data_IF_680162638013
#
_entry.id   IF_680162638013
#
_cell.length_a   1.000
_cell.length_b   1.000
_cell.length_c   1.000
_cell.angle_alpha   90.00
_cell.angle_beta   90.00
_cell.angle_gamma   90.00
#
_symmetry.space_group_name_H-M   'P 1'
#
loop_
_entity.id
_entity.type
_entity.pdbx_description
1 polymer ?
#
# COMPACT_ATOMS: atom_id res chain seq x y z
N UNK A 1 -4.74 -3.02 -12.62
CA UNK A 1 -5.67 -1.98 -12.83
C UNK A 1 -5.24 -1.39 -13.78
N UNK A 2 -4.64 -1.14 -14.78
CA UNK A 2 -4.17 -0.41 -16.31
C UNK A 2 -5.36 -0.93 -17.13
N UNK A 3 -5.85 -2.38 -17.18
CA UNK A 3 -6.85 -2.77 -17.84
C UNK A 3 -8.31 -2.24 -17.40
N UNK A 4 -8.39 -2.07 -15.99
CA UNK A 4 -9.68 -1.71 -15.82
C UNK A 4 -9.65 -0.17 -16.60
N UNK A 5 -9.07 -0.17 -16.09
CA UNK A 5 -9.01 1.88 -16.17
C UNK A 5 -8.90 2.54 -17.76
N UNK A 6 -8.39 1.87 -18.30
CA UNK A 6 -8.70 1.72 -20.25
C UNK A 6 -10.48 1.16 -20.12
N UNK A 7 -10.37 0.60 -19.52
CA UNK A 7 -11.98 -0.48 -19.78
C UNK A 7 -12.62 0.60 -19.52
N UNK A 8 -12.80 1.36 -18.36
CA UNK A 8 -13.62 2.55 -17.70
C UNK A 8 -13.39 3.76 -18.90
N UNK A 9 -12.96 4.07 -19.21
CA UNK A 9 -12.72 5.20 -20.15
C UNK A 9 -12.98 4.96 -21.21
N UNK A 10 -12.81 3.42 -22.01
CA UNK A 10 -13.60 3.05 -23.52
C UNK A 10 -15.07 3.10 -23.43
N UNK A 11 -15.91 3.08 -21.75
CA UNK A 11 -16.84 3.48 -21.84
C UNK A 11 -17.53 4.56 -21.42
N UNK A 12 -16.84 5.83 -21.49
CA UNK A 12 -16.89 7.02 -21.17
C UNK A 12 -16.87 7.83 -20.32
N UNK A 13 -16.26 6.64 -19.09
CA UNK A 13 -15.73 7.55 -17.92
C UNK A 13 -14.42 8.64 -18.13
N UNK A 14 -14.39 9.54 -17.47
CA UNK A 14 -13.70 10.84 -17.69
C UNK A 14 -12.89 10.71 -17.02
N UNK A 15 -13.58 11.06 -15.49
CA UNK A 15 -12.97 10.99 -14.10
C UNK A 15 -13.10 10.25 -13.31
N UNK A 16 -11.53 9.27 -12.89
CA UNK A 16 -11.06 8.03 -12.53
C UNK A 16 -10.36 7.96 -11.39
N UNK A 17 -10.85 8.16 -10.15
CA UNK A 17 -9.92 8.05 -9.07
C UNK A 17 -9.68 7.07 -8.34
N UNK A 18 -8.58 6.23 -8.18
CA UNK A 18 -8.42 4.80 -7.26
C UNK A 18 -8.16 4.64 -6.36
N UNK A 19 -8.91 4.08 -5.35
CA UNK A 19 -9.22 4.03 -3.68
C UNK A 19 -8.83 2.26 -3.78
N UNK A 20 -8.09 2.52 -2.98
CA UNK A 20 -6.85 1.13 -2.41
C UNK A 20 -7.37 1.39 -0.25
N UNK A 21 -7.78 -0.20 -0.15
CA UNK A 21 -8.02 -0.22 1.05
C UNK A 21 -7.07 -1.41 1.41
N UNK A 22 -6.43 -1.30 2.80
CA UNK A 22 -5.39 -2.19 3.19
C UNK A 22 -4.30 -2.08 2.22
N UNK A 23 -3.64 -3.65 2.04
CA UNK A 23 -2.99 -3.99 0.94
C UNK A 23 -3.44 -3.48 -0.58
N UNK A 24 -4.56 -2.78 -0.79
CA UNK A 24 -5.07 -1.82 -2.06
C UNK A 24 -4.44 -0.98 -1.93
N UNK A 25 -3.54 -0.22 -1.09
CA UNK A 25 -3.09 0.91 -0.59
C UNK A 25 -1.83 0.79 -1.79
N UNK A 26 -1.07 -0.33 -1.60
CA UNK A 26 0.09 -1.00 -2.19
C UNK A 26 -0.01 -0.44 -4.15
N UNK A 27 -1.24 -1.22 -4.47
CA UNK A 27 -1.87 -0.77 -5.75
C UNK A 27 -1.81 0.59 -6.00
N UNK A 28 -2.42 0.77 -4.97
CA UNK A 28 -2.61 2.66 -5.45
C UNK A 28 -1.12 3.30 -5.90
N UNK A 29 -0.42 3.20 -4.67
CA UNK A 29 1.01 3.75 -4.46
C UNK A 29 1.82 3.30 -5.96
N UNK A 30 1.94 2.02 -5.79
CA UNK A 30 2.49 1.64 -7.29
C UNK A 30 2.02 2.05 -8.53
N UNK A 31 0.89 2.41 -8.97
CA UNK A 31 -0.08 2.92 -10.05
C UNK A 31 0.16 4.10 -9.94
N UNK A 32 0.50 5.12 -9.08
CA UNK A 32 0.32 6.59 -9.12
C UNK A 32 1.73 6.80 -8.58
N UNK A 33 2.76 6.27 -8.96
CA UNK A 33 4.20 6.70 -8.74
C UNK A 33 4.55 6.17 -10.30
N UNK A 34 4.07 5.42 -10.85
CA UNK A 34 4.45 4.66 -12.35
C UNK A 34 4.28 6.02 -13.53
N UNK A 35 5.41 6.18 -14.07
CA UNK A 35 5.60 7.27 -15.14
C UNK A 35 4.33 6.79 -16.19
N UNK A 36 4.02 6.22 -16.61
CA UNK A 36 2.90 5.55 -17.47
C UNK A 36 1.71 6.35 -16.80
N UNK A 37 1.11 6.53 -15.45
CA UNK A 37 0.15 7.51 -15.24
C UNK A 37 0.22 9.32 -15.39
N UNK A 38 1.44 9.72 -15.66
CA UNK A 38 1.78 10.51 -15.92
C UNK A 38 1.44 11.63 -16.93
N UNK A 39 0.99 10.95 -18.09
CA UNK A 39 0.13 11.48 -19.67
C UNK A 39 -0.99 11.83 -19.34
N UNK A 40 -1.64 13.20 -18.92
CA UNK A 40 -3.16 13.32 -18.55
C UNK A 40 -3.75 12.51 -20.01
N UNK A 41 -3.25 12.35 -21.13
CA UNK A 41 -3.89 12.21 -22.10
C UNK A 41 -4.43 10.53 -22.31
N UNK A 42 -3.22 9.94 -21.57
CA UNK A 42 -3.22 8.52 -21.59
C UNK A 42 -4.56 7.59 -21.23
N UNK A 43 -5.45 6.53 -22.35
CA UNK A 43 -6.27 5.59 -21.62
C UNK A 43 -6.02 5.41 -19.99
N UNK A 44 -4.85 5.10 -19.61
CA UNK A 44 -4.74 4.71 -18.36
C UNK A 44 -4.52 5.94 -17.31
N UNK A 45 -4.49 7.32 -18.09
CA UNK A 45 -4.62 7.75 -16.88
C UNK A 45 -5.77 8.20 -15.59
N UNK A 46 -5.40 8.20 -14.34
CA UNK A 46 -6.68 8.61 -13.09
C UNK A 46 -5.54 9.77 -12.81
N UNK A 47 -7.08 10.84 -12.20
CA UNK A 47 -6.40 11.79 -11.49
C UNK A 47 -6.10 12.28 -10.42
N UNK A 48 -5.70 11.15 -9.87
CA UNK A 48 -5.68 10.86 -7.76
C UNK A 48 -6.00 9.35 -7.67
N UNK A 49 -5.78 9.32 -6.26
CA UNK A 49 -5.63 7.86 -5.71
C UNK A 49 -5.79 8.75 -4.14
N UNK A 50 -6.72 7.14 -3.43
CA UNK A 50 -6.72 7.33 -1.60
C UNK A 50 -6.23 5.98 -1.61
N UNK A 51 -5.77 6.15 -0.49
CA UNK A 51 -4.64 5.18 0.51
C UNK A 51 -5.74 4.84 1.69
N UNK A 52 -6.35 4.22 1.96
CA UNK A 52 -7.06 4.29 3.36
C UNK A 52 -5.97 3.01 4.33
N UNK A 53 -5.59 2.85 5.15
CA UNK A 53 -5.26 1.54 6.11
C UNK A 53 -4.24 1.35 5.67
N UNK A 54 -2.64 2.61 4.96
CA UNK A 54 -1.76 1.76 4.38
C UNK A 54 -0.61 1.96 5.42
N UNK A 55 -0.49 0.74 6.06
CA UNK A 55 0.39 0.21 6.98
C UNK A 55 1.02 -0.68 6.40
N UNK A 56 2.45 -0.96 7.14
CA UNK A 56 3.44 -2.23 6.45
C UNK A 56 3.35 -3.59 7.03
N UNK A 57 2.54 -4.81 6.30
CA UNK A 57 2.32 -5.83 6.15
C UNK A 57 3.89 -6.56 7.01
N UNK A 58 5.30 -5.76 7.07
CA UNK A 58 6.50 -6.29 7.43
C UNK A 58 6.50 -5.51 8.79
N UNK A 59 5.89 -4.69 9.27
CA UNK A 59 5.87 -4.02 10.34
C UNK A 59 4.80 -5.18 11.30
N UNK A 60 3.32 -5.26 10.85
CA UNK A 60 2.76 -5.93 11.40
C UNK A 60 2.98 -7.31 11.69
N UNK A 61 3.64 -8.08 10.45
CA UNK A 61 4.12 -8.87 10.68
C UNK A 61 5.28 -9.65 11.71
N UNK A 62 5.69 -8.66 12.18
CA UNK A 62 6.82 -8.71 12.51
C UNK A 62 7.34 -9.59 14.05
N UNK A 63 6.24 -9.48 14.49
CA UNK A 63 5.87 -11.01 15.71
C UNK A 63 5.08 -12.30 15.58
N UNK A 64 5.15 -12.20 14.50
CA UNK A 64 4.46 -13.40 13.65
C UNK A 64 5.42 -14.80 13.38
N UNK A 65 5.88 -15.91 14.48
CA UNK A 65 7.16 -16.26 14.11
C UNK A 65 7.02 -17.23 12.76
N UNK A 66 5.31 -17.62 12.36
CA UNK A 66 5.26 -18.27 11.35
C UNK A 66 5.99 -17.59 9.88
N UNK A 67 5.59 -16.58 10.04
CA UNK A 67 6.25 -15.77 8.47
C UNK A 67 7.64 -15.46 8.87
N UNK A 68 8.08 -15.05 9.72
CA UNK A 68 9.82 -14.71 10.15
C UNK A 68 10.29 -16.30 9.94
N UNK A 69 10.39 -17.31 10.57
CA UNK A 69 10.97 -18.33 10.22
C UNK A 69 10.52 -18.89 8.89
N UNK A 70 9.70 -18.63 8.02
CA UNK A 70 9.95 -19.17 6.41
C UNK A 70 10.49 -18.19 5.47
N UNK A 71 10.15 -16.82 5.97
CA UNK A 71 10.55 -15.90 5.03
C UNK A 71 12.11 -16.20 4.45
N UNK A 72 13.18 -17.10 5.04
CA UNK A 72 14.72 -17.29 4.64
C UNK A 72 14.80 -18.19 3.57
N UNK A 73 13.73 -19.22 3.63
CA UNK A 73 13.04 -20.50 2.51
C UNK A 73 12.43 -19.38 1.27
N UNK A 74 11.75 -18.51 1.72
CA UNK A 74 11.28 -18.01 0.71
C UNK A 74 12.01 -16.94 -0.13
N UNK A 75 13.34 -16.52 0.36
CA UNK A 75 14.33 -15.67 -0.07
C UNK A 75 15.09 -16.73 -1.21
N UNK A 76 15.37 -18.21 -0.40
CA UNK A 76 16.39 -18.69 -0.78
C UNK A 76 15.98 -19.00 -2.35
N UNK A 77 14.43 -19.07 -2.62
CA UNK A 77 13.94 -20.14 -3.22
C UNK A 77 13.38 -19.15 -4.84
N UNK A 78 13.34 -17.51 -4.39
CA UNK A 78 13.60 -16.79 -4.99
C UNK A 78 14.83 -16.57 -5.96
N UNK A 79 16.21 -16.66 -4.97
CA UNK A 79 17.62 -16.96 -5.68
C UNK A 79 17.70 -18.65 -6.65
N UNK A 80 17.04 -19.13 -6.50
CA UNK A 80 16.71 -20.40 -6.99
C UNK A 80 15.60 -20.49 -8.05
N UNK A 81 15.44 -19.08 -8.25
CA UNK A 81 14.50 -19.02 -9.67
C UNK A 81 12.68 -19.62 -9.39
N UNK A 82 12.18 -19.89 -8.22
CA UNK A 82 11.41 -20.67 -7.76
C UNK A 82 10.11 -19.75 -6.77
N UNK A 83 10.61 -18.67 -7.77
CA UNK A 83 9.78 -17.38 -6.84
C UNK A 83 8.10 -17.72 -6.78
N UNK A 84 7.79 -18.32 -7.77
CA UNK A 84 6.55 -18.66 -8.08
C UNK A 84 6.31 -19.96 -7.48
N UNK A 85 6.53 -20.71 -6.80
CA UNK A 85 6.30 -22.16 -6.27
C UNK A 85 5.50 -21.51 -5.01
N UNK A 86 4.60 -22.45 -4.61
CA UNK A 86 4.03 -22.08 -3.55
C UNK A 86 4.57 -22.77 -2.10
N UNK A 87 4.35 -22.03 -1.03
CA UNK A 87 5.45 -22.43 -0.02
C UNK A 87 4.85 -23.54 0.53
N UNK A 88 5.63 -23.85 1.75
CA UNK A 88 4.99 -25.46 2.29
C UNK A 88 3.44 -24.99 3.53
N UNK A 89 3.07 -26.28 3.17
CA UNK A 89 1.20 -26.51 3.27
C UNK A 89 1.28 -25.76 5.05
N UNK A 90 2.69 -26.17 5.47
CA UNK A 90 2.32 -26.09 7.34
C UNK A 90 2.42 -24.58 7.08
N UNK A 91 3.32 -23.65 6.17
CA UNK A 91 3.01 -22.37 6.47
C UNK A 91 1.52 -21.98 5.83
N UNK A 92 1.54 -21.77 4.52
CA UNK A 92 0.10 -21.84 3.85
C UNK A 92 -1.17 -22.12 5.08
N UNK A 93 -1.26 -23.24 5.97
CA UNK A 93 -2.39 -23.62 7.01
C UNK A 93 -2.24 -22.24 8.14
N UNK A 94 -1.10 -21.35 8.15
CA UNK A 94 -1.03 -20.39 9.41
C UNK A 94 -0.81 -19.25 8.75
N UNK A 95 -0.83 -18.79 7.38
CA UNK A 95 -0.85 -17.32 6.92
C UNK A 95 -1.64 -16.81 6.59
N UNK A 96 -2.86 -17.86 6.70
CA UNK A 96 -4.00 -17.21 6.51
C UNK A 96 -4.75 -16.45 8.16
N UNK A 97 -5.67 -15.40 8.03
CA UNK A 97 -6.78 -14.99 9.48
C UNK A 97 -7.58 -15.86 9.26
N UNK A 98 -7.67 -16.66 10.80
CA UNK A 98 -8.64 -17.28 11.32
C UNK A 98 -8.01 -18.77 10.36
N UNK A 99 -9.24 -19.86 10.41
CA UNK A 99 -9.58 -21.01 10.04
C UNK A 99 -9.13 -21.14 8.49
N UNK A 100 -8.78 -20.11 7.61
CA UNK A 100 -8.64 -20.03 6.39
C UNK A 100 -7.42 -20.06 6.27
N UNK A 101 -6.73 -21.56 5.39
CA UNK A 101 -5.10 -21.06 4.36
C UNK A 101 -4.93 -20.48 3.51
N UNK A 102 -4.23 -19.33 3.37
CA UNK A 102 -3.89 -18.96 2.61
C UNK A 102 -2.34 -19.39 1.85
N UNK A 103 -2.61 -19.75 0.37
CA UNK A 103 -1.74 -20.10 -0.50
C UNK A 103 -0.72 -18.88 -0.56
N UNK A 104 0.33 -18.41 -0.64
CA UNK A 104 1.58 -17.59 -0.68
C UNK A 104 2.40 -18.87 -1.67
N UNK A 105 2.77 -17.74 -2.21
CA UNK A 105 4.12 -17.97 -3.30
C UNK A 105 5.43 -17.66 -2.15
N UNK A 106 7.00 -17.95 -2.52
CA UNK A 106 7.83 -17.79 -2.25
C UNK A 106 7.78 -16.05 -2.41
N UNK A 107 7.43 -15.78 -3.51
CA UNK A 107 7.81 -14.08 -4.26
C UNK A 107 6.91 -13.34 -3.28
N UNK A 108 5.30 -13.96 -3.02
CA UNK A 108 4.49 -12.82 -2.32
C UNK A 108 5.18 -13.11 -1.02
N UNK A 109 5.75 -14.15 -0.25
CA UNK A 109 5.53 -13.63 1.15
C UNK A 109 7.04 -12.62 0.99
N UNK A 110 8.14 -12.98 0.11
CA UNK A 110 9.24 -11.75 0.39
C UNK A 110 8.53 -10.47 0.07
N UNK A 111 7.90 -10.22 -0.97
CA UNK A 111 7.23 -8.74 -1.66
C UNK A 111 6.59 -8.28 -0.38
N UNK A 112 5.92 -9.18 0.60
CA UNK A 112 5.13 -8.21 1.60
C UNK A 112 5.96 -8.03 2.89
N UNK A 113 6.95 -9.04 3.43
CA UNK A 113 7.47 -8.65 4.62
C UNK A 113 8.65 -8.88 4.39
N UNK A 114 9.69 -8.58 2.99
CA UNK A 114 10.85 -8.84 3.36
C UNK A 114 11.60 -7.52 3.01
N UNK A 115 12.74 -6.79 3.79
CA UNK A 115 13.05 -6.12 3.02
C UNK A 115 13.51 -5.78 1.93
N UNK A 116 12.43 -4.47 1.11
CA UNK A 116 13.05 -4.68 -0.35
C UNK A 116 12.39 -5.30 -1.13
N UNK A 117 11.27 -5.96 -0.31
CA UNK A 117 9.69 -6.62 -1.30
C UNK A 117 9.35 -5.37 -2.09
N UNK A 118 8.71 -5.72 -2.45
CA UNK A 118 7.99 -4.97 -4.16
C UNK A 118 7.04 -4.64 -3.34
N UNK A 119 5.92 -5.09 -2.44
CA UNK A 119 4.96 -4.45 -1.63
C UNK A 119 5.25 -3.28 -0.79
N UNK A 120 6.89 -3.59 0.16
CA UNK A 120 7.10 -2.61 1.24
C UNK A 120 7.12 -0.85 0.93
N UNK A 121 5.73 -0.63 0.97
CA UNK A 121 5.94 0.91 0.29
C UNK A 121 5.94 1.75 1.59
N UNK A 122 5.39 1.16 3.41
CA UNK A 122 4.98 1.66 4.04
C UNK A 122 5.55 1.38 5.75
N UNK A 123 6.76 0.80 5.52
CA UNK A 123 7.62 0.52 6.65
C UNK A 123 8.66 2.00 6.82
N UNK A 124 8.71 2.19 8.31
CA UNK A 124 8.78 3.48 8.80
C UNK A 124 10.49 3.61 8.57
N UNK A 125 11.18 2.25 8.58
CA UNK A 125 12.70 2.45 8.08
C UNK A 125 13.00 2.80 6.54
N UNK A 126 11.56 2.91 5.64
CA UNK A 126 11.76 3.52 4.51
C UNK A 126 12.73 4.74 4.04
N UNK A 127 14.43 4.83 3.72
CA UNK A 127 15.17 5.66 3.33
C UNK A 127 14.46 6.59 2.75
N UNK A 128 14.83 8.26 2.33
CA UNK A 128 14.71 8.82 1.71
C UNK A 128 15.06 8.94 0.37
N UNK A 129 15.73 8.26 -0.19
CA UNK A 129 16.46 8.24 -1.15
C UNK A 129 17.16 6.69 -1.54
N UNK A 130 17.10 6.45 -2.54
CA UNK A 130 17.69 5.16 -3.33
C UNK A 130 18.61 4.38 -2.43
N UNK A 131 18.19 3.59 -1.51
CA UNK A 131 19.48 3.21 -1.01
C UNK A 131 19.54 1.30 -0.60
N UNK A 132 20.10 0.70 -1.00
CA UNK A 132 19.99 -1.07 -0.64
C UNK A 132 19.95 -1.49 0.63
N UNK A 133 19.34 -2.63 0.80
CA UNK A 133 18.33 -3.34 0.32
C UNK A 133 17.11 -2.69 -0.75
N UNK A 134 16.51 -1.63 -0.05
CA UNK A 134 15.54 -1.18 -0.63
C UNK A 134 15.16 -1.15 -1.81
N UNK A 135 13.70 -1.83 -2.02
CA UNK A 135 13.02 -1.21 -3.76
C UNK A 135 13.01 0.15 -4.05
N UNK A 136 12.29 0.57 -2.75
CA UNK A 136 11.46 1.57 -2.80
C UNK A 136 12.43 2.55 -1.43
N UNK A 137 12.47 3.75 -1.95
CA UNK A 137 12.62 5.11 -0.96
C UNK A 137 11.38 5.92 -1.46
N UNK A 138 11.52 6.90 -0.32
CA UNK A 138 10.40 7.80 -0.49
C UNK A 138 10.64 8.74 -1.26
N UNK A 139 11.22 9.04 -2.01
CA UNK A 139 11.79 10.02 -3.31
C UNK A 139 11.35 9.34 -4.38
N UNK A 140 11.42 7.69 -4.50
CA UNK A 140 10.94 7.18 -5.61
C UNK A 140 9.40 6.76 -5.72
N UNK A 141 8.85 6.47 -4.16
CA UNK A 141 7.33 6.40 -3.97
C UNK A 141 6.19 7.43 -4.06
N UNK A 142 6.64 8.05 -2.93
CA UNK A 142 5.73 9.39 -2.82
C UNK A 142 6.24 10.37 -3.65
N UNK A 143 7.76 10.63 -3.48
CA UNK A 143 8.25 11.63 -4.77
C UNK A 143 7.94 11.46 -5.92
N UNK A 144 7.39 10.56 -6.32
CA UNK A 144 7.22 9.65 -7.46
C UNK A 144 5.81 9.99 -8.10
N UNK A 145 4.90 10.22 -7.43
CA UNK A 145 3.55 10.67 -7.18
C UNK A 145 3.17 10.95 -8.49
N UNK A 146 2.43 10.99 -9.31
CA UNK A 146 2.10 11.44 -10.71
C UNK A 146 0.48 12.18 -10.87
N UNK A 147 0.07 12.29 -9.46
CA UNK A 147 -0.91 13.10 -9.64
C UNK A 147 -1.43 13.63 -8.02
N UNK A 148 -2.23 13.81 -7.93
CA UNK A 148 -2.73 14.06 -6.34
C UNK A 148 -3.08 12.75 -5.30
N UNK A 149 -2.36 12.53 -4.40
CA UNK A 149 -3.49 11.31 -3.38
C UNK A 149 -3.75 12.13 -2.15
N UNK A 150 -4.64 11.05 -1.48
CA UNK A 150 -5.01 11.12 -0.13
C UNK A 150 -4.98 9.71 0.61
N UNK A 151 -4.03 9.98 2.04
CA UNK A 151 -3.83 9.01 2.92
C UNK A 151 -4.53 9.17 4.36
N UNK A 152 -5.28 7.89 4.11
CA UNK A 152 -6.38 7.90 5.55
C UNK A 152 -5.72 6.76 6.35
N UNK A 153 -5.25 7.15 7.28
CA UNK A 153 -4.57 6.64 8.16
C UNK A 153 -5.82 5.81 9.63
N UNK A 154 -5.62 4.60 9.49
CA UNK A 154 -6.30 4.07 11.16
C UNK A 154 -5.70 4.62 11.89
N UNK A 155 -6.28 4.86 13.08
CA UNK A 155 -5.71 4.92 14.72
C UNK A 155 -5.68 4.03 15.34
N UNK A 156 -6.65 2.90 15.01
CA UNK A 156 -6.16 1.72 15.79
C UNK A 156 -5.10 0.64 15.27
N UNK A 157 -4.47 1.09 13.36
CA UNK A 157 -3.13 0.27 13.15
C UNK A 157 -2.01 0.79 13.98
N UNK A 158 -1.81 2.04 14.88
CA UNK A 158 -0.30 2.62 15.55
C UNK A 158 0.39 1.46 16.14
N UNK A 159 -0.61 0.81 16.94
CA UNK A 159 -0.20 -0.04 17.51
C UNK A 159 0.70 -1.60 17.21
N UNK A 160 0.63 -1.48 15.74
CA UNK A 160 1.06 -2.91 15.11
C UNK A 160 2.34 -2.33 14.33
N UNK A 161 2.48 -0.91 14.43
CA UNK A 161 3.59 -0.26 13.67
C UNK A 161 4.24 0.23 14.24
N UNK A 162 5.50 0.63 13.66
CA UNK A 162 7.34 0.82 14.25
C UNK A 162 7.20 2.18 15.27
N UNK A 163 6.59 2.96 14.24
CA UNK A 163 6.74 4.80 14.01
C UNK A 163 5.14 5.09 14.12
N UNK A 164 4.82 5.71 14.88
CA UNK A 164 3.54 6.57 14.98
C UNK A 164 3.00 7.10 14.01
N UNK A 165 2.10 7.54 13.68
CA UNK A 165 1.43 7.85 12.03
C UNK A 165 1.93 9.42 12.46
N UNK A 166 1.72 9.83 13.24
CA UNK A 166 1.84 11.54 13.91
C UNK A 166 3.30 12.16 12.97
N UNK A 167 4.40 10.81 13.06
CA UNK A 167 5.90 11.04 12.71
C UNK A 167 6.09 10.42 11.08
N UNK A 168 5.31 9.66 11.29
CA UNK A 168 5.27 8.68 9.86
C UNK A 168 4.25 9.45 8.23
N UNK A 169 3.68 10.49 8.74
CA UNK A 169 2.49 10.74 7.49
C UNK A 169 3.24 12.08 6.98
N UNK A 170 3.90 12.91 8.43
CA UNK A 170 4.46 14.13 7.50
C UNK A 170 5.45 13.49 6.83
N UNK A 171 6.13 13.00 6.98
CA UNK A 171 7.39 12.23 6.12
C UNK A 171 7.56 12.08 4.47
N UNK A 172 6.42 10.99 4.78
CA UNK A 172 5.38 11.10 3.53
C UNK A 172 4.77 12.30 2.58
N UNK A 173 4.29 12.96 3.42
CA UNK A 173 3.94 14.07 3.23
C UNK A 173 5.27 15.00 2.12
N UNK A 174 6.25 15.40 3.15
CA UNK A 174 7.60 16.26 2.53
C UNK A 174 7.93 15.30 1.26
N UNK A 175 8.18 13.96 1.27
CA UNK A 175 8.48 13.85 0.01
C UNK A 175 7.90 13.67 -1.30
N UNK A 176 6.27 13.66 -0.81
CA UNK A 176 5.40 13.74 -1.85
C UNK A 176 5.38 15.74 -2.37
N UNK A 177 5.91 16.52 -2.32
CA UNK A 177 6.07 17.94 -2.71
C UNK A 177 4.92 17.93 -2.89
N UNK A 178 3.97 18.16 -2.05
CA UNK A 178 2.64 18.57 -2.01
C UNK A 178 1.26 17.63 -2.41
N UNK A 179 2.04 16.58 -3.25
CA UNK A 179 0.57 15.98 -3.69
C UNK A 179 0.46 14.53 -2.71
N UNK A 180 0.35 15.06 -1.48
CA UNK A 180 -0.37 14.02 -0.23
C UNK A 180 -0.42 15.10 0.27
N UNK A 181 -2.13 14.89 0.32
CA UNK A 181 -3.10 15.33 1.66
C UNK A 181 -3.16 13.99 2.22
N UNK A 182 -3.45 14.03 3.77
CA UNK A 182 -3.33 12.95 4.69
C UNK A 182 -4.24 13.26 6.30
N UNK A 183 -4.77 12.15 6.72
CA UNK A 183 -5.73 11.89 7.60
C UNK A 183 -5.69 11.01 8.71
N UNK A 184 -5.30 11.50 10.33
CA UNK A 184 -5.51 10.26 10.88
C UNK A 184 -7.31 10.33 11.23
N UNK A 185 -7.39 8.82 11.35
CA UNK A 185 -9.10 8.96 11.92
C UNK A 185 -9.05 8.47 12.94
N UNK A 186 -9.22 8.87 13.97
CA UNK A 186 -9.21 9.29 15.60
C UNK A 186 -10.09 7.44 16.16
N UNK A 187 -10.14 6.35 16.56
CA UNK A 187 -10.87 5.83 16.79
C UNK A 187 -11.43 4.57 15.74
N UNK A 188 -10.65 4.98 15.04
CA UNK A 188 -11.19 4.18 13.65
C UNK A 188 -10.28 2.49 13.53
N UNK A 189 -10.69 1.48 13.35
CA UNK A 189 -9.74 0.26 13.30
C UNK A 189 -9.41 -0.03 12.30
N UNK A 190 -8.54 -1.31 11.84
CA UNK A 190 -8.50 -1.02 10.00
C UNK A 190 -8.90 -0.89 8.87
N UNK A 191 -10.28 -1.33 9.34
CA UNK A 191 -11.42 -1.59 8.42
C UNK A 191 -12.60 -0.95 8.89
N UNK A 192 -12.17 0.58 9.47
CA UNK A 192 -13.04 1.41 10.15
C UNK A 192 -14.53 1.08 10.15
N UNK A 193 -14.47 0.22 10.77
CA UNK A 193 -16.28 -0.35 11.40
C UNK A 193 -17.09 0.30 12.58
N UNK A 194 -15.93 1.29 13.19
CA UNK A 194 -16.96 2.39 14.10
C UNK A 194 -17.52 3.67 12.94
N UNK A 195 -18.90 4.19 13.88
CA UNK A 195 -19.80 4.95 13.13
C UNK A 195 -19.08 6.41 12.71
N UNK A 196 -18.98 6.61 14.21
CA UNK A 196 -17.88 8.38 13.94
C UNK A 196 -16.78 8.43 12.88
N UNK A 197 -15.88 7.23 12.92
CA UNK A 197 -14.48 7.38 11.96
C UNK A 197 -15.40 7.14 10.63
N UNK A 198 -15.73 6.48 10.21
CA UNK A 198 -17.19 6.16 8.88
C UNK A 198 -17.36 7.52 8.14
N UNK A 199 -17.86 8.30 9.19
CA UNK A 199 -18.57 9.47 9.00
C UNK A 199 -17.58 10.69 8.26
N UNK A 200 -16.16 10.38 9.22
CA UNK A 200 -15.12 11.45 8.93
C UNK A 200 -14.30 10.61 8.06
N UNK A 201 -14.47 9.32 7.48
CA UNK A 201 -13.70 8.63 6.14
C UNK A 201 -14.22 9.01 5.15
N UNK A 202 -16.06 9.32 5.06
CA UNK A 202 -16.57 9.27 3.80
C UNK A 202 -16.71 10.85 3.75
N UNK A 203 -16.66 12.00 4.60
CA UNK A 203 -16.35 13.59 4.44
C UNK A 203 -14.63 13.84 3.51
N UNK A 204 -13.81 13.15 4.21
CA UNK A 204 -12.33 13.34 3.65
C UNK A 204 -12.30 12.87 1.92
N UNK A 205 -13.31 11.61 1.88
CA UNK A 205 -13.05 11.64 0.36
C UNK A 205 -14.36 11.79 -0.38
N UNK A 206 -14.95 12.60 0.16
CA UNK A 206 -16.21 13.47 -0.56
C UNK A 206 -15.59 14.68 -0.62
N UNK A 207 -14.67 15.06 0.24
CA UNK A 207 -13.88 16.41 -0.11
C UNK A 207 -12.48 16.26 -0.98
N UNK A 208 -11.68 15.11 -1.17
CA UNK A 208 -11.00 14.61 -2.04
C UNK A 208 -11.35 14.75 -3.15
N UNK A 209 -12.56 14.26 -3.79
CA UNK A 209 -13.31 13.89 -5.51
C UNK A 209 -13.53 14.57 -5.42
N UNK A 210 -13.83 15.74 -4.67
CA UNK A 210 -14.77 17.33 -5.33
C UNK A 210 -13.50 18.36 -5.84
N UNK A 211 -12.36 17.84 -5.61
CA UNK A 211 -11.11 18.66 -6.37
C UNK A 211 -10.98 18.51 -7.67
N UNK A 212 -11.75 17.37 -8.55
CA UNK A 212 -11.81 16.86 -9.63
C UNK A 212 -12.99 17.28 -10.31
N UNK A 213 -14.13 18.06 -9.68
CA UNK A 213 -15.41 18.43 -10.58
C UNK A 213 -15.26 19.66 -11.07
#
# INVERSE_FOLDING_TARGET
MQTIVKHLKSKGVKTIVIMGHSTGSQNVMHYLSSPANADPSADIHVVGGIMQASVSDREFCKDYKHYNDTLPLAQQWIKEGRGDDILPKAFCDKAGFGDVPMLMTAYRLHSLIGIGGDDDYFSADIPSNPTPAFVHSLSSSFGALTTPALALYAEGDAKYQVAHPTELLPKWAEAAKGKLQWRILEGASHGVEEEGPQRVLCEEVLKFIKQFE
#
